data_IF_152860131933
#
_entry.id   IF_152860131933
#
_cell.length_a   1.000
_cell.length_b   1.000
_cell.length_c   1.000
_cell.angle_alpha   90.00
_cell.angle_beta   90.00
_cell.angle_gamma   90.00
#
_symmetry.space_group_name_H-M   'P 1'
#
loop_
_entity.id
_entity.type
_entity.pdbx_description
1 polymer ?
#
# COMPACT_ATOMS: atom_id res chain seq x y z
N UNK A 1 6.88 15.06 7.13
CA UNK A 1 7.69 14.07 7.15
C UNK A 1 7.14 12.78 7.40
N UNK A 2 6.12 13.07 8.67
CA UNK A 2 5.10 11.64 9.06
C UNK A 2 4.64 10.91 8.00
N UNK A 3 4.03 11.61 7.09
CA UNK A 3 2.90 11.23 6.39
C UNK A 3 3.48 9.65 5.18
N UNK A 4 4.62 10.11 4.91
CA UNK A 4 5.17 9.26 3.74
C UNK A 4 5.93 7.90 3.75
N UNK A 5 5.81 7.77 5.74
CA UNK A 5 6.14 6.49 6.33
C UNK A 5 4.45 5.41 6.81
N UNK A 6 3.60 6.33 6.95
CA UNK A 6 2.60 6.05 7.30
C UNK A 6 2.08 4.75 6.73
N UNK A 7 2.26 4.72 5.43
CA UNK A 7 1.48 3.36 4.58
C UNK A 7 -0.10 3.88 4.56
N UNK A 8 -0.81 2.81 4.31
CA UNK A 8 -1.83 1.76 4.20
C UNK A 8 -2.69 2.23 5.71
N UNK A 9 -4.03 3.11 6.09
CA UNK A 9 -4.13 2.99 7.58
C UNK A 9 -4.16 1.26 8.04
N UNK A 10 -4.37 1.12 9.40
CA UNK A 10 -3.90 0.01 10.08
C UNK A 10 -5.10 -0.84 10.02
N UNK A 11 -6.42 -0.11 10.24
CA UNK A 11 -8.31 -0.50 9.76
C UNK A 11 -8.21 -1.71 8.48
N UNK A 12 -7.87 -0.54 7.67
CA UNK A 12 -7.71 -0.85 6.03
C UNK A 12 -6.91 -2.06 5.24
N UNK A 13 -5.82 -2.22 6.32
CA UNK A 13 -5.03 -3.04 5.75
C UNK A 13 -5.88 -4.79 6.62
N UNK A 14 -6.29 -4.26 8.13
CA UNK A 14 -6.83 -5.28 8.42
C UNK A 14 -7.59 -6.53 7.63
N UNK A 15 -8.35 -5.13 7.09
CA UNK A 15 -9.90 -5.42 6.98
C UNK A 15 -9.19 -5.95 5.65
N UNK A 16 -8.65 -5.94 4.41
CA UNK A 16 -8.22 -6.26 4.00
C UNK A 16 -7.55 -8.23 4.03
N UNK A 17 -6.60 -8.09 4.86
CA UNK A 17 -6.03 -9.03 5.54
C UNK A 17 -7.60 -10.23 5.90
N UNK A 18 -8.14 -9.90 6.37
CA UNK A 18 -9.50 -10.70 6.92
C UNK A 18 -10.48 -11.10 5.45
N UNK A 19 -10.22 -10.30 4.53
CA UNK A 19 -10.82 -10.74 3.26
C UNK A 19 -10.22 -11.71 2.63
N UNK A 20 -9.01 -11.34 2.12
CA UNK A 20 -8.13 -12.18 1.30
C UNK A 20 -8.10 -13.22 1.92
N UNK A 21 -7.85 -13.65 3.73
CA UNK A 21 -8.43 -15.28 3.93
C UNK A 21 -9.37 -15.58 3.98
N UNK A 22 -10.38 -14.85 4.14
CA UNK A 22 -11.63 -15.93 3.56
C UNK A 22 -11.73 -16.15 2.02
N UNK A 23 -11.41 -15.02 1.25
CA UNK A 23 -11.29 -15.22 -0.20
C UNK A 23 -10.09 -17.10 -0.12
N UNK A 24 -9.35 -17.10 0.78
CA UNK A 24 -8.19 -18.34 0.46
C UNK A 24 -9.00 -19.56 1.36
N UNK A 25 -9.97 -19.45 1.79
CA UNK A 25 -11.06 -20.26 2.53
C UNK A 25 -12.41 -20.24 1.51
N UNK A 26 -12.54 -19.83 0.39
CA UNK A 26 -13.66 -20.10 -0.13
C UNK A 26 -14.91 -19.66 0.27
N UNK A 27 -14.48 -19.17 1.59
CA UNK A 27 -15.72 -18.73 2.24
C UNK A 27 -16.55 -16.95 2.42
N UNK A 28 -15.77 -16.21 0.98
CA UNK A 28 -16.47 -14.80 0.58
C UNK A 28 -17.95 -14.75 0.22
N UNK A 29 -18.33 -13.93 0.64
CA UNK A 29 -19.60 -13.71 0.11
C UNK A 29 -19.57 -12.48 -0.76
N UNK A 30 -20.41 -12.82 -2.05
CA UNK A 30 -20.46 -11.55 -3.28
C UNK A 30 -20.29 -10.36 -2.54
N UNK A 31 -20.81 -9.70 -1.49
CA UNK A 31 -20.82 -8.48 -0.64
C UNK A 31 -19.48 -7.87 -0.57
N UNK A 32 -18.29 -9.14 0.35
CA UNK A 32 -17.75 -9.23 0.69
C UNK A 32 -16.42 -8.99 -0.31
N UNK A 33 -16.64 -9.42 -1.43
CA UNK A 33 -15.74 -9.69 -2.92
C UNK A 33 -16.07 -8.50 -3.23
N UNK A 34 -17.12 -7.80 -3.53
CA UNK A 34 -17.36 -6.29 -3.76
C UNK A 34 -16.26 -5.78 -2.71
N UNK A 35 -16.61 -5.44 -1.76
CA UNK A 35 -15.53 -4.63 -0.36
C UNK A 35 -14.27 -5.42 -0.96
N UNK A 36 -13.73 -5.78 -0.80
CA UNK A 36 -12.33 -6.48 -1.67
C UNK A 36 -11.79 -5.84 -2.54
N UNK A 37 -12.50 -5.91 -3.57
CA UNK A 37 -12.49 -4.87 -4.76
C UNK A 37 -12.41 -3.87 -4.43
N UNK A 38 -12.83 -3.47 -3.51
CA UNK A 38 -12.84 -1.77 -3.05
C UNK A 38 -11.60 -1.27 -2.11
N UNK A 39 -11.01 -2.58 -1.77
CA UNK A 39 -10.17 -2.04 -0.48
C UNK A 39 -8.51 -2.08 -1.76
N UNK A 40 -8.91 -2.91 -2.21
CA UNK A 40 -7.61 -2.84 -3.69
C UNK A 40 -7.04 -1.81 -4.35
N UNK A 41 -8.68 -1.30 -4.85
CA UNK A 41 -8.45 0.30 -5.51
C UNK A 41 -7.63 1.25 -4.62
N UNK A 42 -8.50 1.09 -3.53
CA UNK A 42 -7.81 2.27 -2.50
C UNK A 42 -6.15 1.90 -2.43
N UNK A 43 -6.21 0.42 -1.84
CA UNK A 43 -4.56 0.35 -1.23
C UNK A 43 -3.81 0.79 -3.02
N UNK A 44 -4.08 0.67 -3.99
CA UNK A 44 -3.15 0.70 -5.55
C UNK A 44 -2.98 2.13 -5.87
N UNK A 45 -4.24 2.66 -5.28
CA UNK A 45 -4.23 4.42 -5.46
C UNK A 45 -3.23 4.98 -4.19
N UNK A 46 -3.32 4.32 -3.33
CA UNK A 46 -2.51 5.49 -1.90
C UNK A 46 -1.27 4.72 -2.35
N UNK A 47 -0.93 3.82 -3.10
CA UNK A 47 0.83 3.60 -3.23
C UNK A 47 1.37 4.26 -4.58
N UNK A 48 0.35 4.36 -5.52
CA UNK A 48 0.61 5.17 -6.57
C UNK A 48 1.09 6.68 -6.18
N UNK A 49 0.03 7.09 -5.04
CA UNK A 49 0.32 8.33 -4.80
C UNK A 49 1.81 8.54 -3.83
N UNK A 50 2.47 7.67 -3.06
CA UNK A 50 3.18 7.46 -2.58
C UNK A 50 4.55 7.21 -3.02
N UNK A 51 4.19 6.63 -4.19
CA UNK A 51 5.05 6.08 -5.06
C UNK A 51 5.87 7.86 -5.79
N UNK A 52 4.88 7.99 -6.45
CA UNK A 52 5.25 9.22 -7.01
C UNK A 52 5.79 10.46 -6.08
N UNK A 53 5.47 10.73 -4.75
CA UNK A 53 5.82 11.47 -3.89
C UNK A 53 6.99 11.07 -3.64
N UNK A 54 7.49 9.64 -3.82
CA UNK A 54 8.73 9.48 -3.31
C UNK A 54 10.12 9.72 -4.27
N UNK A 55 9.63 9.57 -5.81
CA UNK A 55 10.40 10.15 -6.92
C UNK A 55 10.36 11.65 -6.39
N UNK A 56 8.98 12.41 -6.71
CA UNK A 56 9.77 13.89 -6.54
C UNK A 56 10.48 14.47 -5.04
N UNK A 57 10.18 13.80 -4.26
CA UNK A 57 11.63 13.61 -2.98
C UNK A 57 12.92 13.26 -3.46
N UNK A 58 13.44 12.37 -4.23
CA UNK A 58 14.30 11.57 -4.89
C UNK A 58 15.17 12.89 -5.78
N UNK A 59 14.14 13.25 -6.86
CA UNK A 59 14.96 14.34 -7.72
C UNK A 59 14.90 15.67 -6.63
N UNK A 60 14.29 16.06 -5.58
CA UNK A 60 14.52 17.56 -4.94
C UNK A 60 15.76 17.04 -4.03
N UNK A 61 16.15 15.50 -3.72
CA UNK A 61 17.72 15.41 -3.31
C UNK A 61 18.81 14.96 -4.21
N UNK A 62 18.34 14.93 -5.38
CA UNK A 62 19.01 14.94 -6.51
C UNK A 62 20.29 12.73 -5.93
N UNK A 63 19.16 12.32 -5.83
CA UNK A 63 19.34 10.63 -5.53
C UNK A 63 18.61 10.34 -6.11
N UNK A 64 18.88 8.92 -6.66
CA UNK A 64 17.62 8.08 -6.78
C UNK A 64 16.78 7.34 -6.15
N UNK A 65 15.77 6.83 -6.75
CA UNK A 65 15.00 6.63 -5.68
C UNK A 65 15.11 5.25 -4.45
N UNK A 66 15.94 4.30 -5.41
CA UNK A 66 16.31 3.37 -4.65
C UNK A 66 16.96 4.02 -3.20
N UNK A 67 17.99 4.85 -3.57
CA UNK A 67 18.82 5.22 -2.71
C UNK A 67 18.18 5.66 -1.67
N UNK A 68 17.12 6.45 -1.86
CA UNK A 68 15.86 7.72 -1.14
C UNK A 68 15.98 6.18 -0.20
N UNK A 69 14.98 5.25 -0.71
CA UNK A 69 14.03 4.37 0.11
C UNK A 69 14.89 3.76 0.77
N UNK A 70 16.28 3.19 0.44
CA UNK A 70 17.01 3.05 1.57
C UNK A 70 17.44 3.85 2.40
N UNK A 71 17.58 5.09 2.61
CA UNK A 71 18.09 6.14 3.69
C UNK A 71 16.90 6.19 4.61
N UNK A 72 15.42 6.39 3.58
CA UNK A 72 14.19 6.09 4.43
C UNK A 72 13.62 4.97 5.05
N UNK A 73 14.59 4.21 5.19
CA UNK A 73 14.41 2.77 5.40
C UNK A 73 13.14 1.63 5.11
N UNK A 74 12.68 2.40 3.73
CA UNK A 74 11.49 2.08 2.92
C UNK A 74 11.83 1.01 2.70
N UNK A 75 10.70 -0.30 2.47
CA UNK A 75 10.96 -1.23 1.66
C UNK A 75 9.83 -1.29 0.81
N UNK A 76 9.48 -1.86 -0.54
CA UNK A 76 8.82 -1.92 -1.28
C UNK A 76 7.64 -2.80 -1.25
N UNK A 77 6.18 -1.86 -0.96
CA UNK A 77 5.42 -3.49 -0.72
C UNK A 77 5.28 -4.51 -1.33
N UNK A 78 5.52 -5.18 -0.10
CA UNK A 78 5.37 -6.72 -0.65
C UNK A 78 3.89 -7.44 -1.06
N UNK A 79 2.99 -6.91 -1.77
CA UNK A 79 1.56 -7.57 -2.21
C UNK A 79 2.09 -9.23 -2.47
N UNK A 80 1.39 -10.25 -1.45
CA UNK A 80 1.71 -11.67 -1.88
C UNK A 80 -0.01 -12.14 -2.40
#
# INVERSE_FOLDING_TARGET
MQQINQGLPPAVRQRYQELNSRLEAEVLTPEEHQELLGLIDQIEQADAIRLKQLIELAQLRGMSLDELMQQLNISPPVYA
#
